data_IF_155525113862
#
_entry.id   IF_155525113862
#
_cell.length_a   1.000
_cell.length_b   1.000
_cell.length_c   1.000
_cell.angle_alpha   90.00
_cell.angle_beta   90.00
_cell.angle_gamma   90.00
#
_symmetry.space_group_name_H-M   'P 1'
#
loop_
_entity.id
_entity.type
_entity.pdbx_description
1 polymer ?
#
# COMPACT_ATOMS: atom_id res chain seq x y z
N UNK A 1 -2.43 34.54 -13.82
CA UNK A 1 -1.43 33.49 -13.37
C UNK A 1 -1.84 32.24 -14.34
N UNK A 2 -1.52 32.36 -15.15
CA UNK A 2 -1.20 31.10 -16.34
C UNK A 2 0.38 29.98 -15.91
N UNK A 3 -0.45 29.25 -14.52
CA UNK A 3 0.49 28.02 -14.19
C UNK A 3 0.57 27.46 -15.75
N UNK A 4 2.10 27.58 -16.06
CA UNK A 4 2.67 26.27 -17.46
C UNK A 4 2.46 24.77 -16.34
N UNK A 5 1.79 23.98 -16.90
CA UNK A 5 0.97 22.99 -16.95
C UNK A 5 2.44 22.02 -17.53
N UNK A 6 3.46 21.92 -16.47
CA UNK A 6 4.89 20.62 -16.97
C UNK A 6 4.07 19.52 -17.83
N UNK A 7 4.78 18.94 -18.25
CA UNK A 7 4.59 17.77 -19.04
C UNK A 7 4.02 16.61 -17.87
N UNK A 8 2.54 16.05 -18.24
CA UNK A 8 2.38 15.01 -17.41
C UNK A 8 3.10 13.59 -17.88
N UNK A 9 4.03 13.22 -16.87
CA UNK A 9 4.46 11.69 -16.52
C UNK A 9 3.47 10.65 -17.05
N UNK A 10 3.67 10.42 -18.05
CA UNK A 10 2.51 9.30 -18.73
C UNK A 10 2.88 7.65 -18.07
N UNK A 11 4.06 7.26 -17.51
CA UNK A 11 4.24 6.44 -16.60
C UNK A 11 3.62 6.22 -15.67
N UNK A 12 3.82 7.47 -15.00
CA UNK A 12 3.20 7.57 -13.38
C UNK A 12 1.68 7.43 -13.93
N UNK A 13 1.09 8.30 -14.73
CA UNK A 13 -0.36 8.30 -14.86
C UNK A 13 -1.43 6.68 -15.33
N UNK A 14 0.11 5.96 -16.12
CA UNK A 14 -0.52 4.45 -16.49
C UNK A 14 -0.20 3.67 -15.18
N UNK A 15 0.62 3.92 -14.27
CA UNK A 15 1.03 3.14 -13.27
C UNK A 15 0.07 3.31 -12.10
N UNK A 16 -0.23 4.31 -12.21
CA UNK A 16 -1.56 5.04 -11.14
C UNK A 16 -2.80 4.30 -11.47
N UNK A 17 -3.21 4.30 -12.54
CA UNK A 17 -4.30 3.57 -13.23
C UNK A 17 -4.30 1.96 -13.24
N UNK A 18 -3.48 1.62 -13.15
CA UNK A 18 -2.88 -0.36 -13.19
C UNK A 18 -3.34 -0.39 -11.76
N UNK A 19 -3.22 0.28 -10.81
CA UNK A 19 -2.99 0.11 -9.59
C UNK A 19 -4.23 0.93 -8.56
N UNK A 20 -4.93 1.70 -9.62
CA UNK A 20 -6.34 2.07 -9.06
C UNK A 20 -7.47 1.15 -8.08
N UNK A 21 -7.41 0.57 -8.50
CA UNK A 21 -8.45 -0.85 -8.02
C UNK A 21 -7.93 -1.75 -6.80
N UNK A 22 -6.60 -1.41 -6.66
CA UNK A 22 -5.90 -2.25 -5.45
C UNK A 22 -6.04 -2.00 -3.81
N UNK A 23 -5.85 -2.66 -3.08
CA UNK A 23 -5.89 -2.36 -1.51
C UNK A 23 -5.19 -2.89 -1.10
N UNK A 24 -4.26 -2.15 -0.44
CA UNK A 24 -2.56 -2.77 0.24
C UNK A 24 -2.80 -2.28 2.19
N UNK A 25 -2.70 -3.25 3.01
CA UNK A 25 -2.86 -3.05 4.10
C UNK A 25 -1.28 -2.01 4.75
N UNK A 26 -0.26 -2.17 4.00
CA UNK A 26 0.91 -1.46 4.35
C UNK A 26 0.54 -0.06 4.22
N UNK A 27 0.32 0.33 2.77
CA UNK A 27 -0.43 1.74 2.22
C UNK A 27 -1.32 2.28 3.34
N UNK A 28 -2.28 1.30 3.63
CA UNK A 28 -3.21 1.85 4.37
C UNK A 28 -2.81 1.98 6.28
N UNK A 29 -1.89 1.39 6.62
CA UNK A 29 -1.12 2.05 7.78
C UNK A 29 0.05 2.73 7.97
N UNK A 30 0.35 3.31 6.73
CA UNK A 30 1.35 4.37 6.45
C UNK A 30 0.08 5.80 6.98
N UNK A 31 -0.48 5.48 5.94
CA UNK A 31 -1.30 6.95 5.87
C UNK A 31 -2.27 7.24 6.78
N UNK A 32 -3.00 5.93 7.29
CA UNK A 32 -3.82 5.63 8.08
C UNK A 32 -3.02 6.15 10.12
N UNK A 33 -1.99 5.74 10.42
CA UNK A 33 -1.04 6.48 10.81
C UNK A 33 -0.64 8.39 10.77
N UNK A 34 -0.25 8.63 9.83
CA UNK A 34 -0.39 10.22 9.63
C UNK A 34 -1.57 10.85 9.57
N UNK A 35 -2.74 10.20 9.48
CA UNK A 35 -3.78 10.88 8.96
C UNK A 35 -4.38 10.79 10.31
N UNK A 36 -4.19 10.11 11.30
CA UNK A 36 -4.28 10.09 12.59
C UNK A 36 -3.91 10.87 13.56
N UNK A 37 -2.22 11.23 13.18
CA UNK A 37 -1.48 12.03 13.76
C UNK A 37 -1.73 13.71 13.45
N UNK A 38 -2.03 13.88 12.23
CA UNK A 38 -3.02 14.96 11.96
C UNK A 38 -4.00 15.98 12.56
N UNK A 39 -4.56 14.53 13.04
CA UNK A 39 -6.15 14.57 13.60
C UNK A 39 -5.58 15.13 15.18
N UNK A 40 -4.68 14.46 16.05
CA UNK A 40 -4.29 14.92 17.54
C UNK A 40 -3.80 16.37 16.89
N UNK A 41 -3.03 16.33 15.96
CA UNK A 41 -2.56 17.50 15.81
C UNK A 41 -3.20 18.83 15.69
N UNK A 42 -4.05 18.85 15.19
CA UNK A 42 -5.68 19.67 15.09
C UNK A 42 -6.39 19.67 16.31
N UNK A 43 -6.23 18.79 16.92
CA UNK A 43 -6.88 18.91 18.62
C UNK A 43 -6.58 19.33 19.62
N UNK A 44 -4.74 19.23 19.27
CA UNK A 44 -4.44 19.74 20.73
C UNK A 44 -3.29 21.05 20.58
N UNK A 45 -3.42 21.71 19.02
CA UNK A 45 -2.43 22.31 18.67
C UNK A 45 -0.79 21.98 19.16
N UNK A 46 -0.15 20.65 19.31
CA UNK A 46 0.65 20.62 19.32
C UNK A 46 1.59 19.97 18.28
N UNK A 47 2.49 20.09 17.66
CA UNK A 47 3.44 19.91 16.27
C UNK A 47 3.00 20.66 15.10
N UNK A 48 3.66 20.49 14.24
CA UNK A 48 3.50 21.55 12.59
C UNK A 48 2.75 20.28 12.05
N UNK A 49 1.53 20.99 11.67
CA UNK A 49 0.79 20.19 10.93
C UNK A 49 1.16 20.13 9.47
N UNK A 50 0.91 19.14 8.79
CA UNK A 50 1.33 19.25 7.23
C UNK A 50 0.48 20.50 6.53
N UNK A 51 1.40 21.03 5.42
CA UNK A 51 0.50 22.29 4.56
C UNK A 51 0.97 21.89 3.40
N UNK A 52 -0.10 21.28 2.44
CA UNK A 52 -1.46 21.11 2.63
C UNK A 52 -1.53 19.75 2.66
N UNK A 53 -0.80 19.69 0.79
CA UNK A 53 -1.54 18.24 0.42
C UNK A 53 0.32 17.09 0.68
N UNK A 54 -0.07 15.79 0.96
CA UNK A 54 0.95 15.04 1.13
C UNK A 54 0.76 13.80 -0.08
N UNK A 55 1.45 13.69 -0.54
CA UNK A 55 1.04 12.38 -1.85
C UNK A 55 2.66 11.45 -1.35
N UNK A 56 1.94 10.09 -1.59
CA UNK A 56 3.34 9.26 -0.91
C UNK A 56 2.35 8.19 -2.15
N UNK A 57 3.63 7.32 -2.54
CA UNK A 57 3.82 6.44 -3.71
C UNK A 57 4.68 5.17 -2.83
N UNK A 58 4.59 4.19 -3.42
CA UNK A 58 5.70 2.84 -3.00
C UNK A 58 6.02 1.93 -4.52
N UNK A 59 6.12 2.49 -5.94
CA UNK A 59 6.07 1.94 -6.83
C UNK A 59 7.32 1.88 -7.27
N UNK A 60 8.44 1.19 -6.56
CA UNK A 60 9.43 0.35 -6.29
C UNK A 60 9.01 -1.32 -5.54
N UNK A 61 8.02 -1.30 -5.17
CA UNK A 61 7.46 -2.35 -4.45
C UNK A 61 6.93 -3.58 -5.51
N UNK A 62 6.64 -2.78 -6.65
CA UNK A 62 5.56 -3.64 -7.98
C UNK A 62 6.82 -4.64 -8.55
N UNK A 63 6.20 -5.38 -9.11
CA UNK A 63 6.90 -6.68 -10.03
C UNK A 63 7.93 -5.94 -11.29
N UNK A 64 9.07 -6.37 -11.72
CA UNK A 64 9.35 -5.79 -11.87
C UNK A 64 9.23 -6.26 -13.78
N UNK A 65 8.35 -7.13 -14.18
CA UNK A 65 7.55 -7.59 -14.71
C UNK A 65 5.99 -7.06 -14.90
N UNK A 66 5.55 -6.52 -15.97
CA UNK A 66 3.88 -6.00 -16.15
C UNK A 66 2.95 -7.27 -15.28
N UNK A 67 2.15 -7.04 -14.52
CA UNK A 67 1.27 -8.12 -14.02
C UNK A 67 0.11 -8.20 -14.78
N UNK A 68 0.28 -9.71 -15.63
CA UNK A 68 -0.81 -10.13 -16.70
C UNK A 68 -2.63 -9.94 -15.86
N UNK A 69 -3.46 -9.57 -17.03
CA UNK A 69 -4.64 -9.71 -16.47
C UNK A 69 -5.16 -10.98 -15.91
N UNK A 70 -4.82 -11.85 -16.23
CA UNK A 70 -5.23 -13.10 -16.30
C UNK A 70 -4.38 -13.34 -14.34
N UNK A 71 -3.60 -12.96 -14.03
CA UNK A 71 -2.46 -13.15 -12.60
C UNK A 71 -3.38 -11.96 -11.90
N UNK A 72 -4.02 -10.98 -12.31
CA UNK A 72 -4.66 -9.71 -11.55
C UNK A 72 -6.03 -10.20 -11.08
N UNK A 73 -6.61 -10.90 -11.66
CA UNK A 73 -7.68 -11.68 -11.46
C UNK A 73 -7.84 -13.01 -11.13
N UNK A 74 -7.24 -13.30 -10.99
CA UNK A 74 -6.93 -14.62 -10.76
C UNK A 74 -7.55 -14.88 -9.06
N UNK A 75 -7.34 -14.20 -8.14
CA UNK A 75 -8.13 -14.31 -6.99
C UNK A 75 -8.93 -13.11 -6.52
N UNK A 76 -9.85 -12.57 -7.86
CA UNK A 76 -10.86 -11.70 -6.76
C UNK A 76 -11.70 -11.84 -6.30
N UNK A 77 -12.00 -12.99 -5.97
CA UNK A 77 -12.91 -14.06 -5.42
C UNK A 77 -12.43 -14.42 -4.06
N UNK A 78 -11.58 -14.04 -3.22
CA UNK A 78 -10.76 -14.58 -1.83
C UNK A 78 -10.34 -12.90 -1.41
N UNK A 79 -9.96 -13.11 -0.38
CA UNK A 79 -9.79 -11.75 0.80
C UNK A 79 -8.52 -11.11 0.15
N UNK A 80 -7.69 -11.87 -0.55
CA UNK A 80 -6.87 -10.69 -1.60
C UNK A 80 -6.42 -10.77 -2.44
N UNK A 81 -7.64 -10.61 -3.11
CA UNK A 81 -8.14 -10.26 -4.45
C UNK A 81 -7.55 -8.68 -4.73
N UNK A 82 -7.62 -7.81 -3.67
CA UNK A 82 -7.30 -6.29 -4.36
C UNK A 82 -5.82 -6.19 -3.88
N UNK A 83 -4.94 -7.13 -3.25
CA UNK A 83 -3.88 -7.25 -3.03
C UNK A 83 -3.28 -7.66 -4.50
N UNK A 84 -3.93 -8.68 -5.01
CA UNK A 84 -3.46 -9.66 -6.15
C UNK A 84 -3.84 -8.46 -7.49
N UNK A 85 -4.88 -7.34 -7.47
CA UNK A 85 -4.50 -6.31 -8.59
C UNK A 85 -3.88 -5.86 -8.74
N UNK A 86 -2.73 -5.50 -7.36
CA UNK A 86 -1.22 -5.20 -7.73
C UNK A 86 0.14 -5.99 -7.99
N UNK A 87 0.03 -6.76 -7.07
CA UNK A 87 1.02 -7.71 -7.17
C UNK A 87 1.12 -8.95 -8.39
N UNK A 88 -0.02 -9.38 -8.64
CA UNK A 88 -0.37 -10.72 -9.25
C UNK A 88 -1.44 -11.86 -8.39
N UNK A 89 -1.42 -12.50 -8.67
CA UNK A 89 -1.62 -13.79 -7.71
C UNK A 89 -0.05 -14.53 -7.66
N UNK A 90 0.70 -14.97 -8.69
CA UNK A 90 2.51 -15.58 -8.17
C UNK A 90 2.71 -14.44 -7.30
N UNK A 91 2.61 -13.71 -6.61
CA UNK A 91 3.64 -12.72 -5.70
C UNK A 91 2.46 -13.43 -4.26
N UNK A 92 0.92 -13.01 -4.58
CA UNK A 92 0.49 -13.57 -3.38
C UNK A 92 0.52 -14.93 -2.63
N UNK A 93 0.63 -16.20 -3.64
CA UNK A 93 1.19 -17.20 -3.31
C UNK A 93 2.63 -16.87 -2.65
N UNK A 94 3.29 -16.56 -3.30
CA UNK A 94 4.64 -16.42 -2.71
C UNK A 94 4.61 -15.96 -1.38
N UNK A 95 4.31 -14.98 -0.84
CA UNK A 95 3.63 -14.13 0.37
C UNK A 95 2.91 -15.39 1.12
N UNK A 96 1.83 -16.38 0.74
CA UNK A 96 1.91 -17.28 1.39
C UNK A 96 2.86 -18.14 2.10
N UNK A 97 3.89 -18.22 1.25
CA UNK A 97 4.94 -19.74 1.60
C UNK A 97 6.18 -19.29 2.34
N UNK A 98 5.35 -18.00 2.76
CA UNK A 98 6.64 -17.47 3.43
C UNK A 98 7.24 -17.58 4.95
N UNK A 99 8.29 -17.89 5.44
CA UNK A 99 8.43 -18.35 6.60
C UNK A 99 9.26 -17.47 7.54
N UNK A 100 8.19 -16.56 8.35
CA UNK A 100 9.36 -15.78 9.13
C UNK A 100 9.42 -15.35 10.18
N UNK A 101 10.57 -15.16 11.22
CA UNK A 101 10.31 -15.25 12.49
C UNK A 101 10.58 -13.80 13.44
N UNK A 102 9.09 -13.51 13.80
CA UNK A 102 9.04 -12.35 14.45
C UNK A 102 9.28 -12.55 15.89
N UNK A 103 10.44 -11.20 16.48
CA UNK A 103 11.32 -11.09 17.79
C UNK A 103 10.70 -9.65 18.43
N UNK A 104 9.71 -10.28 19.29
CA UNK A 104 8.83 -9.11 19.77
C UNK A 104 7.36 -8.96 19.76
N UNK A 105 6.50 -8.97 20.60
CA UNK A 105 4.88 -8.71 20.60
C UNK A 105 4.34 -7.36 21.58
N UNK A 106 5.80 -6.37 21.29
CA UNK A 106 5.07 -4.96 21.40
C UNK A 106 4.04 -4.41 20.17
N UNK A 107 4.31 -2.92 20.53
CA UNK A 107 3.14 -1.93 19.75
C UNK A 107 3.39 -2.35 18.33
N UNK A 108 4.81 -2.54 18.08
CA UNK A 108 5.66 -2.72 16.70
C UNK A 108 5.52 -4.03 16.26
N UNK A 109 4.85 -5.35 17.11
CA UNK A 109 5.28 -6.69 16.74
C UNK A 109 3.89 -6.68 16.81
N UNK A 110 2.47 -6.21 17.40
CA UNK A 110 1.19 -6.11 17.20
C UNK A 110 0.60 -5.70 15.69
N UNK A 111 1.53 -4.64 15.76
CA UNK A 111 1.41 -3.35 14.06
C UNK A 111 1.71 -4.73 12.22
N UNK A 112 2.87 -5.14 13.12
CA UNK A 112 3.55 -6.23 11.97
C UNK A 112 2.80 -7.98 11.67
N UNK A 113 2.13 -7.92 12.89
CA UNK A 113 1.37 -9.17 13.15
C UNK A 113 0.02 -8.85 12.22
N UNK A 114 -0.72 -7.72 12.20
CA UNK A 114 -2.25 -7.66 11.89
C UNK A 114 -1.53 -6.93 10.71
N UNK A 115 -0.57 -6.90 10.10
CA UNK A 115 -0.33 -6.35 8.47
C UNK A 115 0.24 -7.76 7.74
N UNK A 116 0.50 -8.76 8.53
CA UNK A 116 0.98 -10.20 8.23
C UNK A 116 -0.26 -10.87 8.08
N UNK A 117 -0.97 -11.12 8.89
CA UNK A 117 -2.07 -11.30 8.71
C UNK A 117 -3.62 -10.96 7.44
N UNK A 118 -3.39 -9.96 7.08
CA UNK A 118 -3.90 -8.64 6.70
C UNK A 118 -3.24 -9.78 4.57
N UNK A 119 -1.98 -9.50 4.70
CA UNK A 119 -1.27 -9.73 3.81
C UNK A 119 -1.54 -11.35 3.37
N UNK A 120 -1.90 -12.30 4.48
CA UNK A 120 -1.55 -13.64 4.08
C UNK A 120 -0.39 -13.80 4.28
N UNK A 121 0.49 -13.64 5.06
CA UNK A 121 1.91 -13.97 5.13
C UNK A 121 2.04 -15.58 5.80
N UNK A 122 2.08 -16.55 5.08
CA UNK A 122 2.43 -17.74 6.16
C UNK A 122 1.38 -18.52 5.60
N UNK A 123 0.06 -17.90 5.19
CA UNK A 123 -1.14 -19.06 4.76
C UNK A 123 -1.28 -19.48 3.20
#
# INVERSE_FOLDING_TARGET
MTTKTSEVDEKLLKTLSFVSAGSLSPMQAVIGGIAAQELMKACSGKFMPIQQWFYFDAVECLPQNEVSEADAKAMLKTRYGAQALVFGAPVQKKIGSQKYFVVGAGAIGCEHLKNFAMMGLGV
#
